data_IF_073009516308
#
_entry.id   IF_073009516308
#
_cell.length_a   1.000
_cell.length_b   1.000
_cell.length_c   1.000
_cell.angle_alpha   90.00
_cell.angle_beta   90.00
_cell.angle_gamma   90.00
#
_symmetry.space_group_name_H-M   'P 1'
#
loop_
_entity.id
_entity.type
_entity.pdbx_description
1 polymer ?
#
# COMPACT_ATOMS: atom_id res chain seq x y z
N UNK A 1 -4.78 -33.34 -10.36
CA UNK A 1 -5.51 -32.90 -8.96
C UNK A 1 -5.66 -31.29 -9.47
N UNK A 2 -6.93 -31.19 -9.11
CA UNK A 2 -7.67 -29.98 -10.20
C UNK A 2 -7.86 -28.78 -9.99
N UNK A 3 -7.91 -27.78 -11.22
CA UNK A 3 -6.89 -26.57 -10.81
C UNK A 3 -8.41 -26.09 -9.84
N UNK A 4 -7.60 -25.89 -8.83
CA UNK A 4 -8.06 -25.02 -7.32
C UNK A 4 -7.40 -23.29 -7.25
N UNK A 5 -8.20 -22.50 -8.09
CA UNK A 5 -8.42 -21.24 -7.78
C UNK A 5 -7.49 -20.08 -9.00
N UNK A 6 -8.27 -19.64 -9.97
CA UNK A 6 -8.20 -18.64 -10.43
C UNK A 6 -7.25 -17.88 -11.04
N UNK A 7 -6.09 -18.33 -10.71
CA UNK A 7 -4.22 -17.33 -11.62
C UNK A 7 -3.42 -18.27 -11.36
N UNK A 8 -2.53 -17.98 -12.51
CA UNK A 8 -1.19 -18.89 -12.25
C UNK A 8 -0.08 -18.27 -11.94
N UNK A 9 0.89 -19.09 -11.18
CA UNK A 9 1.78 -18.56 -10.27
C UNK A 9 2.22 -16.87 -10.22
N UNK A 10 2.76 -17.03 -11.66
CA UNK A 10 3.01 -15.62 -12.24
C UNK A 10 2.62 -14.42 -12.63
N UNK A 11 1.06 -14.72 -12.57
CA UNK A 11 -0.02 -13.71 -12.51
C UNK A 11 -0.42 -13.54 -11.45
N UNK A 12 -0.63 -14.15 -10.29
CA UNK A 12 -0.58 -13.98 -8.90
C UNK A 12 0.40 -13.26 -8.39
N UNK A 13 1.59 -12.91 -8.43
CA UNK A 13 2.84 -12.65 -8.32
C UNK A 13 2.57 -11.04 -8.85
N UNK A 14 2.26 -11.16 -10.00
CA UNK A 14 2.11 -9.80 -10.80
C UNK A 14 1.12 -8.97 -10.45
N UNK A 15 0.31 -9.27 -9.99
CA UNK A 15 -1.38 -8.82 -9.29
C UNK A 15 -0.74 -8.19 -7.73
N UNK A 16 -0.33 -9.13 -6.98
CA UNK A 16 -0.08 -9.14 -5.36
C UNK A 16 1.12 -7.69 -5.89
N UNK A 17 2.24 -7.85 -6.44
CA UNK A 17 2.64 -6.20 -6.69
C UNK A 17 2.34 -5.35 -7.15
N UNK A 18 1.14 -5.37 -8.25
CA UNK A 18 -0.08 -4.24 -8.53
C UNK A 18 -0.48 -3.69 -7.62
N UNK A 19 -1.28 -4.43 -6.54
CA UNK A 19 -1.96 -4.24 -5.36
C UNK A 19 -1.09 -2.93 -4.39
N UNK A 20 -0.01 -4.16 -3.85
CA UNK A 20 0.70 -3.34 -2.77
C UNK A 20 1.18 -2.19 -3.46
N UNK A 21 1.52 -1.95 -4.92
CA UNK A 21 1.81 -0.72 -5.58
C UNK A 21 0.35 0.53 -5.35
N UNK A 22 -0.20 -0.10 -6.19
CA UNK A 22 -1.72 1.60 -5.99
C UNK A 22 -1.94 1.41 -4.45
N UNK A 23 -1.68 0.53 -3.53
CA UNK A 23 -2.47 1.00 -2.84
C UNK A 23 -1.56 1.87 -1.35
N UNK A 24 0.07 1.50 -2.38
CA UNK A 24 1.33 2.46 -1.39
C UNK A 24 1.18 3.73 -1.75
N UNK A 25 0.62 4.00 -3.33
CA UNK A 25 0.37 5.52 -3.79
C UNK A 25 -0.82 6.25 -3.32
N UNK A 26 -1.86 5.11 -3.24
CA UNK A 26 -2.77 6.12 -2.59
C UNK A 26 -2.98 6.54 -1.02
N UNK A 27 -2.00 5.42 -0.21
CA UNK A 27 -1.70 5.96 1.24
C UNK A 27 -0.89 6.89 1.24
N UNK A 28 -0.04 7.18 0.18
CA UNK A 28 0.82 8.53 0.59
C UNK A 28 0.14 9.67 -0.05
N UNK A 29 -1.08 9.37 -1.01
CA UNK A 29 -1.71 10.59 -1.43
C UNK A 29 -2.88 10.99 -0.12
N UNK A 30 -3.39 10.11 0.51
CA UNK A 30 -4.31 10.33 1.62
C UNK A 30 -3.46 10.51 3.24
N UNK A 31 -1.99 10.57 3.05
CA UNK A 31 -1.27 10.76 4.14
C UNK A 31 -0.91 12.14 3.96
N UNK A 32 -0.70 12.48 2.53
CA UNK A 32 -0.31 14.05 2.23
C UNK A 32 -1.80 14.96 2.21
N UNK A 33 -3.22 14.18 2.13
CA UNK A 33 -4.67 14.98 2.46
C UNK A 33 -4.68 14.97 3.98
N UNK A 34 -4.40 14.28 5.06
CA UNK A 34 -4.82 14.07 6.29
C UNK A 34 -4.07 14.82 7.57
N UNK A 35 -2.67 14.54 6.53
CA UNK A 35 -1.14 14.62 7.73
C UNK A 35 -0.73 16.23 7.38
N UNK A 36 -0.54 16.45 6.04
CA UNK A 36 -0.35 17.39 5.31
C UNK A 36 1.24 17.47 4.83
N UNK A 37 1.71 18.29 3.80
CA UNK A 37 2.77 18.73 3.28
C UNK A 37 4.17 19.35 4.03
N UNK A 38 3.32 19.54 5.12
CA UNK A 38 4.39 20.65 5.84
C UNK A 38 5.72 20.06 6.73
N UNK A 39 6.72 20.47 7.38
CA UNK A 39 7.93 20.00 7.68
C UNK A 39 7.60 19.46 9.55
N UNK A 40 6.46 20.16 9.57
CA UNK A 40 6.01 18.99 11.06
C UNK A 40 5.35 17.98 10.71
N UNK A 41 4.26 17.93 9.28
CA UNK A 41 4.25 16.50 9.05
C UNK A 41 5.15 15.43 8.89
N UNK A 42 6.38 15.48 8.58
CA UNK A 42 7.77 14.93 8.57
C UNK A 42 7.62 14.42 9.86
N UNK A 43 7.48 14.88 11.12
CA UNK A 43 7.84 14.06 11.75
C UNK A 43 6.60 13.29 12.54
N UNK A 44 5.63 13.57 12.08
CA UNK A 44 4.42 13.12 12.43
C UNK A 44 4.08 11.32 12.41
N UNK A 45 3.85 10.65 13.52
CA UNK A 45 3.54 9.12 13.71
C UNK A 45 2.28 8.91 12.62
N UNK A 46 1.26 9.99 12.36
CA UNK A 46 0.15 9.72 12.00
C UNK A 46 -0.12 8.55 10.82
N UNK A 47 0.82 9.35 10.42
CA UNK A 47 0.96 8.71 8.91
C UNK A 47 1.48 7.66 8.55
N UNK A 48 1.72 6.57 9.39
CA UNK A 48 1.96 5.48 9.65
C UNK A 48 1.00 4.44 10.25
N UNK A 49 -0.18 5.43 10.63
CA UNK A 49 -1.53 5.21 11.04
C UNK A 49 -2.18 4.62 9.54
N UNK A 50 -2.36 5.82 9.03
CA UNK A 50 -2.85 5.82 7.57
C UNK A 50 -1.86 4.59 6.31
N UNK A 51 -1.10 4.23 6.82
CA UNK A 51 -0.22 2.87 6.14
C UNK A 51 -0.92 1.68 7.04
N UNK A 52 -0.84 1.59 7.89
CA UNK A 52 -1.53 0.27 8.27
C UNK A 52 -3.01 0.33 8.57
N UNK A 53 -3.44 1.23 7.79
CA UNK A 53 -4.70 0.96 7.72
C UNK A 53 -5.22 0.04 6.22
N UNK A 54 -4.06 0.99 5.30
CA UNK A 54 -4.47 0.25 3.97
C UNK A 54 -3.54 -1.27 4.18
N UNK A 55 -2.40 -1.19 4.59
CA UNK A 55 -1.87 -2.78 4.55
C UNK A 55 -3.14 -3.62 4.83
N UNK A 56 -3.77 -3.04 5.97
CA UNK A 56 -4.92 -4.21 6.71
C UNK A 56 -5.94 -4.31 5.41
N UNK A 57 -6.69 -3.41 4.80
CA UNK A 57 -6.93 -3.19 3.91
C UNK A 57 -6.85 -3.55 2.24
N UNK A 58 -5.81 -4.35 1.91
CA UNK A 58 -5.31 -5.14 0.97
C UNK A 58 -5.99 -6.97 1.33
N UNK A 59 -5.79 -6.80 2.40
CA UNK A 59 -6.45 -8.76 2.84
C UNK A 59 -8.04 -9.35 2.63
N UNK A 60 -8.95 -8.17 2.61
CA UNK A 60 -9.73 -8.43 1.93
C UNK A 60 -10.36 -8.57 -0.01
N UNK A 61 -8.96 -7.00 -0.29
CA UNK A 61 -8.92 -7.13 -1.61
C UNK A 61 -8.53 -8.44 -2.29
N UNK A 62 -7.42 -8.66 -1.83
CA UNK A 62 -6.73 -9.92 -1.77
C UNK A 62 -7.70 -11.60 -2.16
N UNK A 63 -8.55 -11.49 -1.04
CA UNK A 63 -9.31 -12.40 -1.13
C UNK A 63 -10.64 -12.36 -2.49
N UNK A 64 -10.97 -11.13 -2.45
CA UNK A 64 -11.95 -10.49 -3.43
C UNK A 64 -11.63 -10.91 -5.05
N UNK A 65 -10.28 -10.65 -5.33
CA UNK A 65 -9.39 -11.14 -6.45
C UNK A 65 -9.24 -12.32 -6.73
N UNK A 66 -9.50 -12.98 -5.70
CA UNK A 66 -9.05 -14.49 -5.91
C UNK A 66 -7.60 -15.06 -5.62
N UNK A 67 -6.89 -14.30 -5.00
CA UNK A 67 -5.50 -14.74 -4.47
C UNK A 67 -5.73 -15.34 -3.19
N UNK A 68 -4.73 -16.94 -2.95
CA UNK A 68 -5.37 -17.50 -1.92
C UNK A 68 -4.50 -16.95 -0.57
N UNK A 69 -4.77 -17.99 0.56
CA UNK A 69 -4.10 -17.82 1.58
C UNK A 69 -2.57 -16.93 1.30
N UNK A 70 -2.20 -15.68 1.79
CA UNK A 70 -1.14 -14.84 2.30
C UNK A 70 -0.25 -15.99 3.43
N UNK A 71 0.79 -16.15 3.01
CA UNK A 71 2.10 -16.78 4.02
C UNK A 71 2.49 -16.07 5.03
N UNK A 72 3.39 -16.26 6.15
CA UNK A 72 3.99 -14.87 6.63
C UNK A 72 4.86 -14.06 5.84
N UNK A 73 5.59 -14.88 5.10
CA UNK A 73 6.58 -14.18 4.07
C UNK A 73 6.19 -13.13 3.07
N UNK A 74 4.51 -13.70 2.80
CA UNK A 74 3.93 -13.19 2.08
C UNK A 74 3.21 -11.62 2.41
N UNK A 75 2.83 -12.41 3.43
CA UNK A 75 2.05 -11.10 4.46
C UNK A 75 3.68 -9.50 4.60
N UNK A 76 4.57 -9.90 4.65
CA UNK A 76 5.69 -9.19 4.42
C UNK A 76 6.08 -8.24 4.03
N UNK A 77 6.00 -9.05 2.94
CA UNK A 77 6.12 -8.45 1.30
C UNK A 77 5.15 -7.60 1.05
N UNK A 78 3.61 -8.01 1.31
CA UNK A 78 2.53 -6.65 0.83
C UNK A 78 3.02 -5.64 2.05
N UNK A 79 3.22 -5.61 3.32
CA UNK A 79 3.74 -4.53 4.36
C UNK A 79 4.79 -3.63 3.84
N UNK A 80 5.76 -4.91 3.58
CA UNK A 80 7.53 -3.31 3.28
C UNK A 80 6.93 -3.49 1.53
N UNK A 81 5.98 -4.12 0.46
CA UNK A 81 6.07 -3.27 -0.68
C UNK A 81 5.68 -2.04 -0.87
N UNK A 82 3.93 -2.68 0.43
CA UNK A 82 3.40 -0.86 0.17
C UNK A 82 3.79 0.24 1.28
N UNK A 83 4.21 -0.31 2.38
CA UNK A 83 5.37 1.01 2.96
C UNK A 83 6.21 1.57 2.31
N UNK A 84 7.39 0.69 1.06
CA UNK A 84 8.25 1.62 0.23
C UNK A 84 7.63 2.57 -0.11
N UNK A 85 6.75 2.18 -1.23
CA UNK A 85 5.89 3.14 -2.35
C UNK A 85 5.02 4.01 -1.69
N UNK A 86 4.36 3.85 -0.39
CA UNK A 86 3.54 4.67 0.73
C UNK A 86 4.84 5.88 0.45
N UNK A 87 6.23 5.45 0.99
CA UNK A 87 6.98 6.45 2.21
C UNK A 87 7.77 7.28 0.59
N UNK A 88 7.88 6.66 -0.70
CA UNK A 88 8.46 7.16 -1.41
C UNK A 88 7.70 8.20 -2.09
N UNK A 89 6.40 8.07 -2.57
CA UNK A 89 4.85 8.60 -2.70
C UNK A 89 5.44 9.86 -1.88
N UNK A 90 4.53 9.94 -0.43
CA UNK A 90 4.32 10.76 0.19
C UNK A 90 5.67 11.54 0.67
N UNK A 91 6.88 10.99 1.08
CA UNK A 91 8.37 11.96 0.12
C UNK A 91 8.07 12.60 -0.62
N UNK A 92 8.07 12.57 -1.81
CA UNK A 92 7.95 12.81 -2.83
C UNK A 92 6.98 14.24 -2.75
N UNK A 93 5.63 14.03 -2.58
CA UNK A 93 4.29 15.16 -1.94
C UNK A 93 4.91 15.99 -0.72
N UNK A 94 5.93 15.91 0.36
CA UNK A 94 6.57 16.72 1.25
C UNK A 94 7.57 17.66 0.62
N UNK A 95 8.76 16.71 -0.36
CA UNK A 95 9.59 17.52 -0.68
C UNK A 95 9.18 18.92 -1.46
N UNK A 96 7.83 18.49 -2.32
CA UNK A 96 7.53 19.44 -3.47
C UNK A 96 6.32 20.39 -2.65
N UNK A 97 6.05 20.35 -1.32
CA UNK A 97 5.62 21.19 -0.82
C UNK A 97 3.84 21.11 -1.70
N UNK A 98 3.56 20.18 -1.91
CA UNK A 98 2.08 20.04 -2.64
C UNK A 98 0.91 20.60 -1.57
N UNK A 99 0.51 21.46 -2.38
CA UNK A 99 -1.07 20.94 -1.87
C UNK A 99 -2.13 20.82 -2.59
N UNK A 100 -2.67 19.98 -2.21
CA UNK A 100 -3.87 19.11 -2.50
C UNK A 100 -5.02 20.30 -3.01
N UNK A 101 -5.35 21.35 -2.23
CA UNK A 101 -6.26 21.67 -2.48
C UNK A 101 -7.82 21.50 -1.93
N UNK A 102 -7.80 20.31 -0.82
CA UNK A 102 -8.95 20.12 -0.05
C UNK A 102 -8.23 20.35 1.35
#
# INVERSE_FOLDING_TARGET
MSDDSGLSDHARGVVVTTICCLAGIAAGVVSAVYVGTDPAAAASTTAVFVLGAFVIAQYPVFKAVGVGDLGIKDNLYVAFLTFTLWFISYTVLLTSAVDLGV
#
